data_IF_480428621683
#
_entry.id   IF_480428621683
#
_cell.length_a   1.000
_cell.length_b   1.000
_cell.length_c   1.000
_cell.angle_alpha   90.00
_cell.angle_beta   90.00
_cell.angle_gamma   90.00
#
_symmetry.space_group_name_H-M   'P 1'
#
loop_
_entity.id
_entity.type
_entity.pdbx_description
1 polymer ?
#
# COMPACT_ATOMS: atom_id res chain seq x y z
N UNK A 1 40.10 -101.57 27.84
CA UNK A 1 40.93 -101.57 27.23
C UNK A 1 40.69 -100.11 26.95
N UNK A 2 41.84 -99.21 27.32
CA UNK A 2 42.67 -98.57 27.66
C UNK A 2 42.29 -97.02 26.82
N UNK A 3 42.04 -95.71 26.67
CA UNK A 3 42.18 -95.19 25.97
C UNK A 3 42.54 -93.67 26.84
N UNK A 4 43.83 -93.13 26.73
CA UNK A 4 44.16 -91.95 27.38
C UNK A 4 43.86 -90.98 26.96
N UNK A 5 43.28 -90.09 27.73
CA UNK A 5 43.12 -88.58 27.40
C UNK A 5 44.03 -88.02 27.34
N UNK A 6 44.17 -87.19 26.24
CA UNK A 6 45.60 -86.10 26.40
C UNK A 6 44.73 -84.22 26.82
N UNK A 7 44.92 -83.89 27.76
CA UNK A 7 44.78 -82.55 28.20
C UNK A 7 45.49 -81.50 27.10
N UNK A 8 45.25 -80.42 26.85
CA UNK A 8 45.61 -79.17 26.19
C UNK A 8 45.35 -77.98 26.89
N UNK A 9 46.41 -77.29 27.57
CA UNK A 9 46.03 -75.74 28.30
C UNK A 9 45.30 -74.83 27.46
N UNK A 10 44.97 -73.70 28.04
CA UNK A 10 44.57 -72.86 27.27
C UNK A 10 45.41 -71.54 26.97
N UNK A 11 46.07 -71.52 25.79
CA UNK A 11 47.36 -70.30 25.05
C UNK A 11 46.57 -69.12 25.25
N UNK A 12 47.26 -68.56 26.57
CA UNK A 12 47.13 -66.74 26.26
C UNK A 12 47.39 -65.87 25.28
N UNK A 13 46.33 -65.35 24.74
CA UNK A 13 46.72 -64.51 23.24
C UNK A 13 46.95 -63.23 24.22
N UNK A 14 48.04 -62.58 23.64
CA UNK A 14 48.95 -61.71 24.22
C UNK A 14 48.10 -60.58 23.05
N UNK A 15 47.48 -59.15 23.58
CA UNK A 15 46.95 -58.08 23.14
C UNK A 15 48.20 -57.20 22.72
N UNK A 16 48.44 -57.10 21.47
CA UNK A 16 49.86 -56.48 20.60
C UNK A 16 49.73 -54.72 20.92
N UNK A 17 50.54 -54.66 21.96
CA UNK A 17 50.48 -53.39 21.77
C UNK A 17 50.67 -52.53 20.77
N UNK A 18 50.59 -52.64 19.88
CA UNK A 18 50.44 -51.61 18.58
C UNK A 18 48.96 -51.53 18.29
N UNK A 19 47.93 -52.69 18.26
CA UNK A 19 46.44 -52.42 18.55
C UNK A 19 46.10 -51.45 19.72
N UNK A 20 46.82 -51.30 20.91
CA UNK A 20 46.44 -50.75 21.63
C UNK A 20 46.84 -49.00 21.62
N UNK A 21 48.00 -48.99 21.27
CA UNK A 21 48.28 -47.50 20.55
C UNK A 21 47.34 -47.06 19.36
N UNK A 22 46.28 -48.09 18.49
CA UNK A 22 45.95 -47.45 17.63
C UNK A 22 44.95 -46.99 17.78
N UNK A 23 44.17 -48.48 18.86
CA UNK A 23 42.98 -48.05 19.31
C UNK A 23 42.85 -46.27 20.07
N UNK A 24 43.79 -45.94 21.14
CA UNK A 24 44.40 -44.85 21.45
C UNK A 24 44.09 -43.85 20.68
N UNK A 25 44.84 -43.87 19.68
CA UNK A 25 44.77 -42.79 18.85
C UNK A 25 43.36 -42.64 17.66
N UNK A 26 42.85 -43.85 17.49
CA UNK A 26 41.37 -43.59 17.12
C UNK A 26 40.72 -42.98 17.73
N UNK A 27 40.94 -42.91 19.00
CA UNK A 27 39.71 -42.53 20.18
C UNK A 27 40.06 -40.92 20.46
N UNK A 28 41.31 -40.61 20.10
CA UNK A 28 41.42 -39.33 20.46
C UNK A 28 41.45 -38.11 18.93
N UNK A 29 41.56 -39.20 17.67
CA UNK A 29 41.07 -38.19 16.54
C UNK A 29 39.15 -38.08 16.66
N UNK A 30 39.28 -39.03 17.11
CA UNK A 30 37.47 -39.32 17.45
C UNK A 30 36.89 -38.10 17.73
N UNK A 31 37.59 -37.54 19.07
CA UNK A 31 37.61 -36.75 20.07
C UNK A 31 37.90 -35.25 19.52
N UNK A 32 39.22 -34.84 18.78
CA UNK A 32 39.21 -33.88 17.95
C UNK A 32 38.26 -33.72 17.24
N UNK A 33 37.93 -34.58 16.21
CA UNK A 33 37.27 -34.19 14.65
C UNK A 33 35.56 -33.63 15.37
N UNK A 34 35.17 -34.64 16.51
CA UNK A 34 34.02 -34.07 17.15
C UNK A 34 33.96 -32.44 17.61
N UNK A 35 34.93 -31.92 18.45
CA UNK A 35 35.41 -30.72 18.98
C UNK A 35 35.73 -29.82 18.03
N UNK A 36 36.20 -30.45 16.96
CA UNK A 36 35.85 -29.10 15.90
C UNK A 36 34.52 -28.90 14.79
N UNK A 37 33.84 -30.24 14.89
CA UNK A 37 32.89 -29.72 14.62
C UNK A 37 31.73 -29.22 15.12
N UNK A 38 31.94 -29.13 16.65
CA UNK A 38 31.40 -28.04 17.92
C UNK A 38 31.64 -26.96 17.74
N UNK A 39 33.03 -26.19 17.18
CA UNK A 39 33.62 -24.62 17.51
C UNK A 39 32.71 -24.48 15.79
N UNK A 40 32.84 -25.41 14.50
CA UNK A 40 32.20 -24.90 13.63
C UNK A 40 31.22 -24.71 13.28
N UNK A 41 29.85 -25.66 14.25
CA UNK A 41 28.65 -25.60 14.05
C UNK A 41 28.18 -24.48 15.18
N UNK A 42 29.09 -23.52 16.09
CA UNK A 42 28.99 -23.01 17.26
C UNK A 42 29.44 -21.31 16.86
N UNK A 43 30.07 -21.51 15.82
CA UNK A 43 30.01 -20.03 15.12
C UNK A 43 29.29 -19.65 14.04
N UNK A 44 28.54 -20.30 13.71
CA UNK A 44 26.97 -20.20 12.23
C UNK A 44 25.54 -19.37 13.47
N UNK A 45 25.86 -19.31 14.52
CA UNK A 45 24.66 -18.29 15.11
C UNK A 45 25.96 -17.01 15.52
N UNK A 46 25.61 -16.43 14.46
CA UNK A 46 26.04 -14.86 14.55
C UNK A 46 25.33 -14.37 15.21
N UNK A 47 25.64 -14.04 16.60
CA UNK A 47 24.15 -13.37 17.09
C UNK A 47 23.94 -12.13 16.39
N UNK A 48 22.82 -12.19 15.86
CA UNK A 48 22.09 -10.90 15.38
C UNK A 48 22.05 -9.98 16.63
N UNK A 49 23.13 -9.10 16.09
CA UNK A 49 23.50 -8.37 17.47
C UNK A 49 22.09 -7.20 16.86
N UNK A 50 21.76 -6.69 18.06
CA UNK A 50 20.54 -6.54 18.11
C UNK A 50 20.02 -5.26 18.11
N UNK A 51 20.45 -4.44 16.31
CA UNK A 51 20.18 -3.28 15.99
C UNK A 51 19.06 -3.51 14.67
N UNK A 52 17.98 -3.53 15.26
CA UNK A 52 17.02 -3.57 14.45
C UNK A 52 16.85 -2.52 13.42
N UNK A 53 16.75 -3.08 12.25
CA UNK A 53 16.50 -2.06 11.21
C UNK A 53 15.90 -0.60 11.48
N UNK A 54 15.98 0.74 11.05
CA UNK A 54 15.13 1.82 11.17
C UNK A 54 14.56 2.06 10.15
N UNK A 55 13.58 2.65 10.16
CA UNK A 55 12.88 2.71 8.99
C UNK A 55 11.86 4.05 9.36
N UNK A 56 12.19 4.94 8.40
CA UNK A 56 11.55 6.30 8.47
C UNK A 56 10.22 6.07 7.92
N UNK A 57 9.14 6.48 7.88
CA UNK A 57 7.36 6.65 7.68
C UNK A 57 7.28 8.10 7.67
N UNK A 58 7.49 8.76 6.32
CA UNK A 58 7.13 9.89 6.49
C UNK A 58 6.08 10.65 5.56
N UNK A 59 5.06 10.81 6.05
CA UNK A 59 3.50 10.99 5.75
C UNK A 59 3.54 12.89 4.86
N UNK A 60 2.75 13.43 4.49
CA UNK A 60 2.20 14.73 4.24
C UNK A 60 1.54 15.36 5.19
N UNK A 61 -0.12 14.64 5.19
CA UNK A 61 -0.72 14.33 6.76
C UNK A 61 -1.40 13.50 7.36
N UNK A 62 -2.48 13.72 8.07
CA UNK A 62 -3.38 12.73 9.09
C UNK A 62 -4.32 12.83 8.57
N UNK A 63 -5.10 13.93 7.65
CA UNK A 63 -6.35 14.68 7.24
C UNK A 63 -6.95 13.61 6.66
N UNK A 64 -6.74 12.25 6.06
CA UNK A 64 -7.41 11.72 5.27
C UNK A 64 -7.68 10.44 6.38
N UNK A 65 -8.43 9.67 6.26
CA UNK A 65 -9.27 8.94 7.15
C UNK A 65 -8.55 7.44 7.01
N UNK A 66 -8.11 7.34 5.95
CA UNK A 66 -7.54 6.51 6.10
C UNK A 66 -5.99 5.91 6.31
N UNK A 67 -5.26 7.35 6.38
CA UNK A 67 -3.91 7.65 6.86
C UNK A 67 -3.54 7.26 8.25
N UNK A 68 -4.58 7.47 9.16
CA UNK A 68 -4.25 6.69 10.61
C UNK A 68 -4.29 5.03 10.47
N UNK A 69 -4.76 4.35 9.39
CA UNK A 69 -4.72 2.96 9.31
C UNK A 69 -3.74 2.53 8.61
N UNK A 70 -3.20 3.36 7.53
CA UNK A 70 -2.04 2.91 7.14
C UNK A 70 -0.72 3.15 8.12
N UNK A 71 -0.89 4.06 8.50
CA UNK A 71 0.10 4.26 9.80
C UNK A 71 0.08 2.87 10.64
N UNK A 72 -0.48 2.65 11.41
CA UNK A 72 -0.90 1.65 12.04
C UNK A 72 -0.37 0.33 11.67
N UNK A 73 -1.29 0.30 10.72
CA UNK A 73 -0.81 -1.14 9.82
C UNK A 73 0.81 -1.55 9.38
N UNK A 74 1.09 -0.49 9.36
CA UNK A 74 3.08 -0.10 8.88
C UNK A 74 3.67 -0.46 10.11
N UNK A 75 3.30 0.58 11.05
CA UNK A 75 3.80 -0.04 12.35
C UNK A 75 3.93 -1.42 12.56
N UNK A 76 2.84 -2.18 13.01
CA UNK A 76 2.44 -3.34 13.26
C UNK A 76 3.04 -4.15 12.58
N UNK A 77 3.22 -4.02 11.50
CA UNK A 77 3.96 -5.10 10.41
C UNK A 77 5.45 -4.95 10.51
N UNK A 78 5.80 -3.95 10.33
CA UNK A 78 7.45 -3.78 10.66
C UNK A 78 7.94 -4.15 11.85
N UNK A 79 7.37 -3.81 12.63
CA UNK A 79 7.79 -5.02 14.31
C UNK A 79 7.16 -5.94 14.22
N UNK A 80 6.86 -6.83 13.89
CA UNK A 80 6.56 -8.25 13.65
C UNK A 80 8.33 -8.82 12.85
N UNK A 81 8.39 -7.80 11.94
CA UNK A 81 9.32 -8.01 11.07
C UNK A 81 11.16 -7.94 11.40
N UNK A 82 10.62 -7.30 12.88
CA UNK A 82 11.61 -7.14 13.71
C UNK A 82 12.57 -5.75 13.76
N UNK A 83 11.90 -4.61 12.98
CA UNK A 83 12.49 -3.50 12.59
C UNK A 83 11.62 -2.31 13.58
N UNK A 84 12.03 -1.63 13.68
CA UNK A 84 11.79 -0.01 14.21
C UNK A 84 11.66 1.00 12.98
N UNK A 85 10.28 1.34 13.33
CA UNK A 85 9.63 2.97 12.80
C UNK A 85 9.66 3.84 13.42
N UNK A 86 10.37 4.76 12.56
CA UNK A 86 10.21 6.24 12.84
C UNK A 86 9.24 7.20 11.78
N UNK A 87 8.43 7.20 12.74
CA UNK A 87 6.57 8.08 11.60
C UNK A 87 7.03 9.41 12.05
N UNK A 88 6.82 10.31 10.93
CA UNK A 88 6.12 11.51 11.16
C UNK A 88 5.12 12.30 9.75
N UNK A 89 4.54 12.87 10.80
CA UNK A 89 3.63 13.66 10.12
C UNK A 89 3.96 15.31 10.10
N UNK A 90 4.02 15.60 8.32
CA UNK A 90 3.96 17.07 8.08
C UNK A 90 3.13 17.80 8.20
N UNK A 91 1.70 17.77 8.57
CA UNK A 91 0.51 18.29 8.46
C UNK A 91 0.34 19.31 6.96
N UNK A 92 0.64 18.59 5.83
CA UNK A 92 0.18 19.69 5.25
C UNK A 92 1.68 20.45 4.82
N UNK A 93 2.84 20.42 5.47
CA UNK A 93 3.77 21.64 5.17
C UNK A 93 5.45 20.80 4.60
N UNK A 94 5.57 21.00 3.43
CA UNK A 94 6.46 20.87 2.97
C UNK A 94 7.74 20.96 3.04
N UNK A 95 7.99 21.66 3.84
CA UNK A 95 9.37 22.39 4.61
C UNK A 95 9.29 21.69 5.75
N UNK A 96 8.65 21.02 6.70
CA UNK A 96 8.19 20.28 7.65
C UNK A 96 8.59 19.02 7.32
N UNK A 97 8.11 18.75 6.39
CA UNK A 97 8.42 17.18 5.54
C UNK A 97 9.69 17.13 5.65
N UNK A 98 10.58 17.92 4.85
CA UNK A 98 11.79 17.93 3.86
C UNK A 98 12.71 18.08 5.64
N UNK A 99 12.73 18.45 6.90
CA UNK A 99 13.21 18.65 7.90
C UNK A 99 13.40 17.54 8.69
N UNK A 100 11.65 16.74 8.72
CA UNK A 100 11.87 15.30 9.34
C UNK A 100 11.87 14.57 8.65
N UNK A 101 12.40 14.56 7.41
CA UNK A 101 13.41 13.42 6.53
C UNK A 101 15.13 13.49 6.73
N UNK A 102 15.46 14.73 6.55
CA UNK A 102 16.71 14.93 7.66
C UNK A 102 17.20 14.09 8.95
N UNK A 103 16.05 14.66 9.80
CA UNK A 103 16.27 14.17 10.80
C UNK A 103 16.46 12.43 11.42
N UNK A 104 14.97 12.08 10.27
CA UNK A 104 15.06 10.08 10.33
C UNK A 104 16.53 10.00 9.84
N UNK A 105 17.20 10.74 8.88
CA UNK A 105 18.67 10.08 8.19
C UNK A 105 19.42 10.60 9.52
N UNK A 106 19.47 11.63 10.27
CA UNK A 106 20.42 11.65 11.14
C UNK A 106 20.22 10.88 12.31
N UNK A 107 18.90 9.93 12.46
CA UNK A 107 18.80 8.48 13.33
C UNK A 107 18.74 7.94 12.92
N UNK A 108 19.24 7.51 11.84
CA UNK A 108 19.96 6.38 11.29
C UNK A 108 19.14 5.38 10.66
N UNK A 109 17.98 6.14 9.95
CA UNK A 109 17.27 5.07 9.30
C UNK A 109 18.09 4.72 7.86
N UNK A 110 17.62 3.08 7.00
CA UNK A 110 18.07 2.30 6.20
C UNK A 110 17.37 2.50 4.88
N UNK A 111 16.32 2.72 5.33
CA UNK A 111 14.68 3.18 4.36
C UNK A 111 13.99 4.04 4.91
N UNK A 112 13.69 5.13 3.97
CA UNK A 112 12.53 5.92 3.58
C UNK A 112 11.45 5.60 3.01
N UNK A 113 10.43 5.74 3.44
CA UNK A 113 8.87 4.84 3.18
C UNK A 113 8.65 7.09 3.17
N UNK A 114 8.30 7.11 1.90
CA UNK A 114 7.56 8.18 1.99
C UNK A 114 6.32 8.83 0.97
N UNK A 115 5.43 9.23 1.65
CA UNK A 115 4.18 10.20 0.86
C UNK A 115 4.22 11.43 0.91
N UNK A 116 4.65 11.85 -0.26
CA UNK A 116 5.07 13.15 -0.58
C UNK A 116 3.31 14.05 -0.65
N UNK A 117 3.70 15.51 -0.18
CA UNK A 117 2.42 16.46 -0.61
C UNK A 117 2.81 17.00 -2.15
N UNK A 118 4.20 17.41 -2.21
CA UNK A 118 4.30 18.08 -3.67
C UNK A 118 5.39 17.10 -3.80
N UNK A 119 5.35 16.97 -5.25
CA UNK A 119 6.41 16.66 -6.22
C UNK A 119 8.08 17.17 -6.12
N UNK A 120 7.81 18.33 -6.26
CA UNK A 120 9.03 19.25 -6.61
C UNK A 120 10.41 18.96 -4.88
N UNK A 121 9.16 19.13 -4.03
CA UNK A 121 10.16 19.01 -2.71
C UNK A 121 10.15 17.18 -2.40
N UNK A 122 8.91 16.49 -3.08
CA UNK A 122 9.86 15.07 -2.96
C UNK A 122 11.24 14.88 -3.16
N UNK A 123 11.55 15.80 -4.41
CA UNK A 123 12.67 14.89 -5.09
C UNK A 123 13.63 15.76 -4.48
N UNK A 124 13.63 16.79 -3.78
CA UNK A 124 14.89 17.02 -2.61
C UNK A 124 14.78 16.22 -1.34
N UNK A 125 13.72 15.19 -0.87
CA UNK A 125 13.31 14.25 0.17
C UNK A 125 14.33 13.14 -0.73
N UNK A 126 13.72 12.96 -1.93
CA UNK A 126 14.70 11.95 -2.20
C UNK A 126 15.99 11.91 -2.15
N UNK A 127 16.72 12.93 -2.83
CA UNK A 127 17.93 13.47 -3.42
C UNK A 127 18.69 13.92 -1.94
N UNK A 128 18.08 13.96 -0.47
CA UNK A 128 18.84 14.17 0.63
C UNK A 128 18.30 12.49 1.15
N UNK A 129 18.05 11.65 1.65
CA UNK A 129 17.55 10.27 1.34
C UNK A 129 19.14 9.25 0.80
N UNK A 130 19.28 9.53 -0.49
CA UNK A 130 20.01 9.30 -1.52
C UNK A 130 21.40 9.45 -1.20
N UNK A 131 21.87 10.59 -1.03
CA UNK A 131 23.49 10.77 -0.64
C UNK A 131 23.78 10.77 0.95
N UNK A 132 22.56 10.38 1.96
CA UNK A 132 22.89 9.59 2.74
C UNK A 132 22.87 7.75 2.70
N UNK A 133 23.10 7.43 1.37
CA UNK A 133 22.59 5.89 1.04
C UNK A 133 21.57 4.86 1.52
N UNK A 134 20.73 6.20 2.24
CA UNK A 134 18.87 5.83 2.33
C UNK A 134 18.43 5.32 1.36
N UNK A 135 17.85 3.84 1.04
CA UNK A 135 17.25 3.46 0.27
C UNK A 135 15.39 4.04 0.66
N UNK A 136 14.94 4.32 -0.61
CA UNK A 136 13.50 5.22 -1.08
C UNK A 136 12.29 4.68 -1.29
N UNK A 137 11.53 4.51 -0.77
CA UNK A 137 10.16 3.94 -1.12
C UNK A 137 9.08 4.69 -1.43
N UNK A 138 8.90 5.48 -2.66
CA UNK A 138 7.56 6.13 -2.73
C UNK A 138 6.17 4.87 -2.37
N UNK A 139 5.54 5.62 -1.85
CA UNK A 139 4.07 5.24 -0.75
C UNK A 139 3.21 5.74 -1.47
N UNK A 140 1.89 4.68 -1.74
CA UNK A 140 0.74 5.38 -2.43
C UNK A 140 0.99 6.15 -3.51
N UNK A 141 1.28 7.41 -3.67
CA UNK A 141 1.40 8.90 -4.73
C UNK A 141 3.13 8.60 -5.01
N UNK A 142 2.74 8.26 -6.83
CA UNK A 142 4.38 7.98 -7.41
C UNK A 142 5.34 9.24 -7.39
N UNK A 143 6.84 9.17 -7.22
CA UNK A 143 7.25 10.98 -7.04
C UNK A 143 7.84 10.73 -8.66
N UNK A 144 7.47 11.73 -9.31
CA UNK A 144 7.96 12.07 -10.21
C UNK A 144 9.54 12.01 -10.18
N UNK A 145 10.10 12.20 -11.39
CA UNK A 145 11.65 12.42 -11.88
C UNK A 145 12.41 12.46 -10.31
N UNK A 146 12.33 11.32 -9.47
CA UNK A 146 13.08 10.90 -8.14
C UNK A 146 13.79 9.59 -8.63
N UNK A 147 15.08 9.77 -7.83
CA UNK A 147 15.87 8.08 -7.98
C UNK A 147 15.11 7.09 -6.54
N UNK A 148 13.84 7.11 -7.21
CA UNK A 148 13.27 5.92 -6.06
C UNK A 148 13.70 4.39 -6.09
N UNK A 149 13.86 3.51 -5.09
CA UNK A 149 14.21 2.07 -5.24
C UNK A 149 13.06 1.29 -5.31
N UNK A 150 11.78 1.80 -4.41
CA UNK A 150 10.35 0.95 -4.98
C UNK A 150 9.30 2.01 -5.37
N UNK A 151 8.02 1.62 -5.84
CA UNK A 151 6.84 1.92 -5.56
C UNK A 151 5.97 1.39 -5.45
N UNK A 152 4.68 1.55 -4.04
CA UNK A 152 3.73 0.70 -3.81
C UNK A 152 2.92 1.45 -3.88
N UNK A 153 1.87 1.17 -4.47
CA UNK A 153 0.66 1.63 -4.59
C UNK A 153 -0.70 0.69 -5.06
N UNK A 154 -1.89 1.13 -5.48
CA UNK A 154 -2.81 0.18 -6.22
C UNK A 154 -2.90 1.06 -7.62
N UNK A 155 -3.36 0.37 -8.42
CA UNK A 155 -3.13 0.66 -9.93
C UNK A 155 -4.01 1.77 -10.60
N UNK A 156 -3.70 2.44 -10.64
CA UNK A 156 -4.33 3.80 -10.78
C UNK A 156 -5.19 4.10 -12.00
N UNK A 157 -4.55 3.30 -12.99
CA UNK A 157 -5.02 3.58 -14.30
C UNK A 157 -6.58 2.15 -14.22
N UNK A 158 -6.13 1.29 -13.10
CA UNK A 158 -7.56 0.35 -12.76
C UNK A 158 -8.24 1.06 -12.31
N UNK A 159 -8.14 1.84 -11.05
CA UNK A 159 -8.92 2.71 -10.64
C UNK A 159 -10.09 3.81 -11.52
N UNK A 160 -9.25 4.40 -12.33
CA UNK A 160 -9.92 5.88 -13.33
C UNK A 160 -10.89 4.64 -14.30
N UNK A 161 -10.11 3.32 -14.45
CA UNK A 161 -11.23 2.64 -15.35
C UNK A 161 -12.66 2.53 -14.81
N UNK A 162 -12.45 1.77 -13.63
CA UNK A 162 -13.13 0.98 -12.78
C UNK A 162 -14.64 2.29 -12.38
N UNK A 163 -14.28 3.32 -11.88
CA UNK A 163 -14.90 4.63 -11.90
C UNK A 163 -16.14 4.69 -13.32
N UNK A 164 -14.97 4.73 -14.48
CA UNK A 164 -15.84 5.52 -15.40
C UNK A 164 -16.67 4.38 -16.30
N UNK A 165 -16.41 2.94 -15.84
CA UNK A 165 -16.78 1.89 -16.55
C UNK A 165 -18.12 1.41 -15.93
N UNK A 166 -18.16 1.78 -14.53
CA UNK A 166 -19.13 1.70 -13.88
C UNK A 166 -20.91 2.94 -14.48
N UNK A 167 -20.10 3.73 -14.44
CA UNK A 167 -20.83 4.80 -14.40
C UNK A 167 -21.47 5.13 -16.53
N UNK A 168 -20.80 4.35 -17.38
CA UNK A 168 -20.74 3.91 -18.80
C UNK A 168 -21.84 2.71 -19.02
N UNK A 169 -21.73 2.22 -17.89
CA UNK A 169 -22.91 0.99 -17.71
C UNK A 169 -24.45 1.10 -17.32
N UNK A 170 -24.34 2.26 -16.30
CA UNK A 170 -25.39 2.70 -15.82
C UNK A 170 -26.00 3.65 -16.34
N UNK A 171 -25.36 4.39 -16.94
CA UNK A 171 -25.82 5.67 -17.97
C UNK A 171 -25.30 5.90 -19.07
N UNK A 172 -24.88 5.26 -20.12
CA UNK A 172 -24.71 5.28 -21.19
C UNK A 172 -24.34 6.36 -22.14
N UNK A 173 -25.61 7.40 -21.66
CA UNK A 173 -25.86 8.01 -22.54
C UNK A 173 -25.84 9.52 -21.31
N UNK A 174 -25.96 11.10 -22.01
CA UNK A 174 -26.06 11.94 -21.04
C UNK A 174 -24.74 12.86 -20.88
N UNK A 175 -25.08 13.95 -20.01
CA UNK A 175 -23.95 15.06 -19.62
C UNK A 175 -23.22 14.33 -18.31
N UNK A 176 -21.58 14.23 -18.37
CA UNK A 176 -21.01 13.75 -17.21
C UNK A 176 -20.21 15.05 -17.24
N UNK A 177 -20.25 15.58 -15.08
CA UNK A 177 -19.11 16.31 -15.14
C UNK A 177 -18.34 15.14 -14.30
N UNK A 178 -16.85 16.12 -14.89
CA UNK A 178 -15.55 15.34 -13.93
C UNK A 178 -15.13 16.14 -13.14
N UNK A 179 -14.88 15.57 -12.15
CA UNK A 179 -13.94 16.65 -10.71
C UNK A 179 -12.71 15.84 -10.83
N UNK A 180 -11.55 16.59 -11.29
CA UNK A 180 -10.59 15.75 -10.80
C UNK A 180 -10.20 16.42 -9.18
N UNK A 181 -8.75 15.54 -8.82
CA UNK A 181 -8.17 15.66 -7.86
C UNK A 181 -7.00 16.66 -7.68
N UNK A 182 -5.95 17.04 -7.34
CA UNK A 182 -5.37 18.02 -6.61
C UNK A 182 -4.68 18.21 -8.22
N UNK A 183 -4.44 19.74 -9.29
CA UNK A 183 -3.82 19.83 -10.68
C UNK A 183 -1.93 19.39 -10.38
N UNK A 184 -1.64 19.54 -9.15
CA UNK A 184 -0.36 19.30 -8.55
C UNK A 184 0.30 17.64 -9.02
N UNK A 185 -1.19 16.89 -8.14
CA UNK A 185 -0.79 15.35 -7.95
C UNK A 185 -0.75 14.60 -9.37
N UNK A 186 0.04 14.26 -9.69
CA UNK A 186 0.83 13.22 -10.57
C UNK A 186 -0.36 11.74 -10.78
N UNK A 187 -0.99 11.68 -9.70
CA UNK A 187 -2.06 10.15 -9.71
C UNK A 187 -3.68 10.66 -9.79
N UNK A 188 -3.70 12.05 -9.75
CA UNK A 188 -5.61 12.29 -10.36
C UNK A 188 -4.75 13.25 -11.71
N UNK A 189 -3.97 13.25 -12.50
CA UNK A 189 -3.67 13.18 -13.96
C UNK A 189 -3.49 12.05 -14.37
N UNK A 190 -3.74 11.02 -14.32
CA UNK A 190 -3.47 9.31 -14.63
C UNK A 190 -4.49 8.94 -14.84
N UNK A 191 -5.49 8.70 -12.68
CA UNK A 191 -6.69 8.69 -12.76
C UNK A 191 -7.60 9.26 -14.52
N UNK A 192 -7.64 10.67 -14.38
CA UNK A 192 -8.04 11.54 -15.47
C UNK A 192 -8.11 11.01 -17.15
N UNK A 193 -6.86 10.63 -17.08
CA UNK A 193 -6.25 10.10 -18.30
C UNK A 193 -7.48 8.72 -18.35
N UNK A 194 -7.05 7.59 -17.41
CA UNK A 194 -7.75 6.48 -17.56
C UNK A 194 -9.38 6.28 -17.23
N UNK A 195 -9.74 7.48 -17.25
CA UNK A 195 -11.08 8.43 -17.20
C UNK A 195 -11.85 7.97 -18.27
N UNK A 196 -10.90 9.25 -18.85
CA UNK A 196 -11.15 9.78 -20.56
C UNK A 196 -10.94 8.30 -21.61
N UNK A 197 -10.31 7.50 -21.40
CA UNK A 197 -10.05 6.30 -22.35
C UNK A 197 -11.17 5.58 -22.83
N UNK A 198 -11.78 5.44 -21.17
CA UNK A 198 -13.39 4.64 -20.79
C UNK A 198 -14.64 5.83 -21.80
N UNK A 199 -14.32 7.27 -21.33
CA UNK A 199 -15.59 7.43 -22.23
C UNK A 199 -15.25 8.04 -23.48
N UNK A 200 -13.70 8.16 -24.07
CA UNK A 200 -13.91 8.67 -25.10
C UNK A 200 -14.59 7.98 -26.50
N UNK A 201 -15.14 6.20 -26.44
CA UNK A 201 -15.92 6.40 -27.05
C UNK A 201 -17.35 6.63 -27.38
N UNK A 202 -17.58 7.01 -26.39
CA UNK A 202 -19.16 7.29 -26.02
C UNK A 202 -19.01 9.00 -26.29
N UNK A 203 -18.55 9.56 -25.86
CA UNK A 203 -17.86 11.01 -26.78
C UNK A 203 -18.56 11.34 -28.01
N UNK A 204 -17.37 9.96 -28.77
CA UNK A 204 -16.73 10.24 -30.10
C UNK A 204 -18.16 10.01 -31.35
N UNK A 205 -18.85 8.77 -30.25
CA UNK A 205 -20.58 8.75 -30.48
C UNK A 205 -21.74 9.99 -30.59
N UNK A 206 -21.32 10.79 -29.33
CA UNK A 206 -22.34 11.98 -28.74
C UNK A 206 -22.99 11.20 -27.97
N UNK A 207 -22.90 9.76 -27.55
CA UNK A 207 -23.71 9.63 -26.53
C UNK A 207 -23.71 10.08 -25.22
N UNK A 208 -22.57 10.64 -25.05
CA UNK A 208 -21.89 11.29 -24.16
C UNK A 208 -21.39 12.46 -23.90
N UNK A 209 -21.67 13.69 -23.02
CA UNK A 209 -21.41 14.96 -23.32
C UNK A 209 -20.72 15.18 -22.10
N UNK A 210 -19.21 15.48 -21.74
CA UNK A 210 -18.77 16.00 -20.83
C UNK A 210 -18.97 17.29 -20.74
N UNK A 211 -19.48 18.19 -19.90
CA UNK A 211 -20.33 19.33 -20.07
C UNK A 211 -19.73 20.12 -18.69
N UNK A 212 -18.63 19.95 -18.02
CA UNK A 212 -18.00 20.35 -17.33
C UNK A 212 -16.81 19.12 -16.66
N UNK A 213 -15.30 19.71 -16.48
CA UNK A 213 -14.39 19.02 -16.64
C UNK A 213 -12.82 19.68 -16.31
N UNK A 214 -12.41 18.92 -14.48
CA UNK A 214 -11.41 20.12 -14.16
C UNK A 214 -10.79 19.49 -13.12
N UNK A 215 -9.97 19.90 -12.15
CA UNK A 215 -9.26 19.80 -11.21
C UNK A 215 -9.61 20.50 -10.08
N UNK A 216 -9.85 20.30 -8.70
CA UNK A 216 -9.72 20.83 -7.23
C UNK A 216 -8.33 20.89 -6.32
N UNK A 217 -8.69 21.94 -6.10
CA UNK A 217 -7.27 22.55 -5.50
C UNK A 217 -7.48 21.11 -4.19
N UNK A 218 -6.03 20.70 -3.80
CA UNK A 218 -5.70 19.73 -2.45
C UNK A 218 -6.86 18.65 -2.18
N UNK A 219 -7.37 18.51 -3.44
CA UNK A 219 -8.73 17.09 -3.45
C UNK A 219 -9.71 17.71 -2.41
N UNK A 220 -9.86 19.02 -2.27
CA UNK A 220 -11.22 19.29 -1.29
C UNK A 220 -12.29 19.20 -1.78
N UNK A 221 -13.29 18.79 -0.40
CA UNK A 221 -14.83 18.66 -0.86
C UNK A 221 -15.55 20.04 -1.20
N UNK A 222 -14.41 20.92 -0.52
CA UNK A 222 -15.58 22.73 -0.80
C UNK A 222 -15.26 22.96 -1.87
N UNK A 223 -14.11 22.77 -2.69
CA UNK A 223 -14.18 23.14 -4.22
C UNK A 223 -15.18 22.04 -5.03
N UNK A 224 -15.32 20.84 -4.97
CA UNK A 224 -15.58 20.01 -5.61
C UNK A 224 -17.60 20.31 -5.49
N UNK A 225 -17.97 20.97 -4.40
CA UNK A 225 -19.34 21.73 -4.38
C UNK A 225 -19.38 22.70 -5.04
N UNK A 226 -18.66 23.55 -5.32
CA UNK A 226 -18.92 24.91 -5.89
C UNK A 226 -18.57 24.33 -7.18
N UNK A 227 -17.83 23.63 -7.99
CA UNK A 227 -17.37 22.86 -9.05
C UNK A 227 -19.11 22.70 -9.74
N UNK A 228 -19.14 21.60 -8.34
CA UNK A 228 -20.84 20.99 -9.19
C UNK A 228 -22.01 21.97 -9.34
N UNK A 229 -22.02 23.11 -8.14
CA UNK A 229 -23.13 23.96 -8.03
C UNK A 229 -23.09 24.98 -9.64
N UNK A 230 -21.74 25.03 -10.15
CA UNK A 230 -21.47 25.66 -11.46
C UNK A 230 -21.95 24.85 -12.71
N UNK A 231 -21.69 23.49 -12.77
CA UNK A 231 -22.31 22.65 -13.37
C UNK A 231 -23.68 22.25 -13.90
N UNK A 232 -24.38 22.53 -12.60
CA UNK A 232 -25.92 22.29 -12.57
C UNK A 232 -26.56 23.69 -12.99
N UNK A 233 -26.30 24.90 -12.63
CA UNK A 233 -26.65 25.90 -12.94
C UNK A 233 -26.66 25.94 -14.39
N UNK A 234 -25.56 25.80 -14.94
CA UNK A 234 -25.02 25.91 -16.65
C UNK A 234 -26.05 24.79 -17.22
N UNK A 235 -26.49 23.86 -16.65
CA UNK A 235 -27.35 22.30 -17.27
C UNK A 235 -28.31 22.79 -16.70
N UNK A 236 -29.16 23.13 -16.29
CA UNK A 236 -30.20 23.74 -15.63
C UNK A 236 -30.31 22.14 -14.91
N UNK A 237 -29.31 21.39 -14.54
CA UNK A 237 -29.58 20.28 -13.66
C UNK A 237 -29.54 18.82 -14.54
N UNK A 238 -29.51 19.10 -15.97
CA UNK A 238 -29.78 17.62 -16.78
C UNK A 238 -28.10 17.55 -16.73
N UNK A 239 -28.02 16.35 -15.90
CA UNK A 239 -26.42 15.65 -15.26
C UNK A 239 -27.16 14.38 -15.07
N UNK A 240 -26.40 13.05 -16.11
CA UNK A 240 -26.51 11.91 -15.96
C UNK A 240 -25.46 11.08 -15.16
N UNK A 241 -24.23 11.78 -14.66
CA UNK A 241 -23.01 11.30 -13.97
C UNK A 241 -22.24 11.69 -14.02
N UNK A 242 -21.52 12.19 -12.22
CA UNK A 242 -20.56 12.80 -12.26
C UNK A 242 -19.18 11.76 -11.46
N UNK A 243 -18.52 11.68 -12.13
CA UNK A 243 -16.87 10.95 -12.04
C UNK A 243 -16.17 11.67 -11.41
N UNK A 244 -16.29 11.85 -9.83
CA UNK A 244 -15.53 12.57 -8.96
C UNK A 244 -14.03 11.66 -8.58
N UNK A 245 -12.98 11.87 -8.95
CA UNK A 245 -12.03 10.97 -8.55
C UNK A 245 -12.02 10.43 -7.13
N UNK A 246 -12.24 10.79 -6.05
CA UNK A 246 -12.02 10.60 -4.43
C UNK A 246 -13.86 10.50 -4.09
N UNK A 247 -13.81 10.24 -2.58
CA UNK A 247 -14.88 10.28 -1.76
C UNK A 247 -15.43 11.33 -1.26
N UNK A 248 -13.98 12.47 -0.70
CA UNK A 248 -14.13 13.82 -0.17
C UNK A 248 -14.97 14.50 -1.21
N UNK A 249 -14.59 14.29 -2.41
CA UNK A 249 -14.91 15.08 -3.66
C UNK A 249 -16.22 14.76 -3.96
N UNK A 250 -16.29 13.30 -4.30
CA UNK A 250 -18.13 13.06 -4.35
C UNK A 250 -19.06 13.67 -3.74
N UNK A 251 -18.47 13.39 -2.03
CA UNK A 251 -19.53 14.12 -0.97
C UNK A 251 -19.72 15.79 -0.75
N UNK A 252 -18.47 16.63 -1.66
CA UNK A 252 -19.05 17.41 -1.94
C UNK A 252 -19.97 17.68 -2.98
N UNK A 253 -19.94 16.96 -4.24
CA UNK A 253 -21.18 16.95 -5.14
C UNK A 253 -21.90 17.16 -4.67
N UNK A 254 -22.33 15.38 -4.13
CA UNK A 254 -23.66 15.00 -3.17
C UNK A 254 -24.58 16.33 -2.53
N UNK A 255 -23.71 17.03 -1.78
CA UNK A 255 -24.12 18.04 -1.22
C UNK A 255 -24.82 19.15 -2.27
N UNK A 256 -24.44 19.42 -3.14
CA UNK A 256 -24.59 20.06 -4.09
C UNK A 256 -26.25 20.03 -4.95
N UNK A 257 -25.95 18.28 -5.33
CA UNK A 257 -27.14 17.29 -5.80
C UNK A 257 -28.04 17.80 -5.25
N UNK A 258 -27.99 17.77 -3.92
CA UNK A 258 -28.84 17.57 -2.57
C UNK A 258 -29.57 18.55 -2.71
N UNK A 259 -29.31 19.98 -2.81
CA UNK A 259 -29.52 21.20 -2.47
C UNK A 259 -30.41 21.50 -3.37
N UNK A 260 -30.34 20.96 -5.05
CA UNK A 260 -31.19 20.81 -5.75
C UNK A 260 -32.18 19.70 -6.60
N UNK A 261 -32.22 18.61 -5.33
CA UNK A 261 -33.28 17.39 -6.01
C UNK A 261 -33.02 16.93 -6.35
N UNK A 262 -31.24 16.43 -6.79
CA UNK A 262 -30.57 15.50 -7.79
C UNK A 262 -29.97 14.34 -7.39
N UNK A 263 -29.63 14.59 -5.90
CA UNK A 263 -28.89 13.38 -5.03
C UNK A 263 -29.79 12.05 -5.07
N UNK A 264 -28.95 11.30 -5.79
CA UNK A 264 -30.07 9.72 -5.69
C UNK A 264 -30.34 9.30 -6.95
N UNK A 265 -30.23 10.53 -8.02
CA UNK A 265 -30.82 10.76 -9.50
C UNK A 265 -29.77 10.08 -10.35
N UNK A 266 -28.86 11.48 -10.07
CA UNK A 266 -27.39 11.47 -10.87
C UNK A 266 -26.58 10.28 -10.16
N UNK A 267 -26.07 9.95 -11.32
CA UNK A 267 -25.07 8.50 -10.78
C UNK A 267 -23.57 9.39 -10.10
N UNK A 268 -23.30 8.80 -8.92
CA UNK A 268 -21.45 9.73 -8.72
C UNK A 268 -20.42 8.29 -8.24
N UNK A 269 -19.53 8.59 -8.86
CA UNK A 269 -19.09 7.61 -8.30
C UNK A 269 -17.47 8.39 -7.65
N UNK A 270 -17.16 7.54 -6.76
CA UNK A 270 -15.86 7.59 -6.00
C UNK A 270 -13.97 6.85 -5.69
N UNK A 271 -13.72 6.90 -4.34
CA UNK A 271 -12.24 6.15 -4.34
C UNK A 271 -12.07 6.50 -2.61
N UNK A 272 -11.52 5.44 -1.94
CA UNK A 272 -11.12 5.21 -0.80
C UNK A 272 -12.26 4.67 0.23
N UNK A 273 -13.09 4.29 0.01
CA UNK A 273 -14.60 3.81 0.59
C UNK A 273 -14.51 4.30 2.17
N UNK A 274 -14.69 5.84 2.01
CA UNK A 274 -14.78 6.51 3.60
C UNK A 274 -15.72 6.24 4.22
N UNK A 275 -15.90 6.34 5.31
CA UNK A 275 -17.19 5.96 5.98
C UNK A 275 -18.35 6.60 5.32
N UNK A 276 -18.36 8.19 5.45
CA UNK A 276 -18.99 8.76 4.62
C UNK A 276 -19.60 8.62 3.63
N UNK A 277 -19.13 8.10 2.47
CA UNK A 277 -18.99 7.46 0.47
C UNK A 277 -19.83 6.29 1.23
N UNK A 278 -19.11 5.40 2.04
CA UNK A 278 -20.23 3.96 1.98
C UNK A 278 -21.29 4.22 2.71
N UNK A 279 -21.77 4.97 3.54
CA UNK A 279 -23.03 5.33 4.11
C UNK A 279 -24.14 5.76 2.43
N UNK A 280 -23.28 6.69 2.17
CA UNK A 280 -23.95 7.62 1.03
C UNK A 280 -24.17 5.92 -0.12
N UNK A 281 -23.20 5.75 -0.50
CA UNK A 281 -23.75 4.23 -1.04
C UNK A 281 -24.77 3.28 -0.77
N UNK A 282 -24.90 3.41 0.78
CA UNK A 282 -26.06 2.24 1.21
C UNK A 282 -27.39 3.15 1.03
N UNK A 283 -27.26 4.18 0.85
CA UNK A 283 -28.76 5.41 1.21
C UNK A 283 -28.87 5.90 -0.26
N UNK A 284 -27.71 5.24 -1.39
CA UNK A 284 -28.29 5.27 -3.17
C UNK A 284 -27.81 6.71 -3.15
N UNK A 285 -27.05 7.42 -2.50
CA UNK A 285 -26.84 9.08 -3.39
C UNK A 285 -25.60 9.18 -3.69
N UNK A 286 -24.59 7.98 -3.25
CA UNK A 286 -23.28 7.55 -3.91
C UNK A 286 -23.69 6.26 -4.76
N UNK A 287 -23.17 6.34 -5.93
CA UNK A 287 -23.46 4.44 -6.82
C UNK A 287 -22.29 4.06 -6.74
N UNK A 288 -21.08 4.36 -6.20
CA UNK A 288 -19.93 3.22 -5.92
C UNK A 288 -19.02 4.43 -5.15
N UNK A 289 -17.70 3.50 -5.14
CA UNK A 289 -16.47 3.47 -4.70
C UNK A 289 -15.19 2.65 -4.80
N UNK A 290 -14.13 3.10 -5.22
CA UNK A 290 -13.41 2.05 -5.27
C UNK A 290 -12.24 2.13 -4.12
N UNK A 291 -12.78 1.09 -3.47
CA UNK A 291 -12.12 0.53 -2.45
C UNK A 291 -10.38 0.16 -2.48
N UNK A 292 -9.55 0.58 -2.15
CA UNK A 292 -7.98 0.25 -1.67
C UNK A 292 -7.27 -0.59 0.11
N UNK A 293 -7.85 -1.47 -0.55
CA UNK A 293 -6.95 -2.17 1.07
C UNK A 293 -6.02 -2.01 1.50
N UNK A 294 -6.03 -1.05 2.22
CA UNK A 294 -4.62 0.01 3.23
C UNK A 294 -3.96 -0.50 3.82
N UNK A 295 -4.59 -1.60 4.86
CA UNK A 295 -3.78 -2.50 5.54
C UNK A 295 -2.69 -3.43 4.50
N UNK A 296 -3.26 -3.61 3.42
CA UNK A 296 -2.52 -4.94 2.51
C UNK A 296 -0.92 -3.80 2.02
N UNK A 297 -1.43 -2.67 1.80
CA UNK A 297 -0.60 -1.66 0.80
C UNK A 297 0.31 -1.37 2.16
N UNK A 298 -0.05 -0.66 3.06
CA UNK A 298 0.86 -0.44 4.17
C UNK A 298 1.51 -1.83 5.28
N UNK A 299 1.21 -2.94 4.81
CA UNK A 299 1.93 -4.34 5.00
C UNK A 299 2.94 -4.68 4.23
N UNK A 300 2.82 -4.77 2.69
CA UNK A 300 3.60 -4.76 1.98
C UNK A 300 4.67 -3.76 1.40
N UNK A 301 4.44 -2.26 1.72
CA UNK A 301 5.42 -1.41 2.26
C UNK A 301 6.19 -1.78 3.36
N UNK A 302 5.86 -2.45 4.28
CA UNK A 302 6.48 -2.07 5.89
C UNK A 302 7.50 -3.81 5.29
N UNK A 303 7.15 -4.67 4.72
CA UNK A 303 8.06 -5.65 4.15
C UNK A 303 9.00 -5.59 3.17
N UNK A 304 8.64 -4.75 2.41
CA UNK A 304 10.04 -4.51 1.13
C UNK A 304 10.86 -3.29 1.87
N UNK A 305 10.43 -2.36 2.83
CA UNK A 305 11.58 -1.83 3.57
C UNK A 305 12.02 -2.82 4.56
N UNK A 306 11.77 -3.81 4.67
CA UNK A 306 12.42 -4.75 5.96
C UNK A 306 13.56 -5.26 5.07
N UNK A 307 12.66 -5.72 3.90
CA UNK A 307 13.89 -6.29 2.74
C UNK A 307 14.98 -5.61 2.34
N UNK A 308 14.67 -3.97 1.94
CA UNK A 308 15.35 -2.94 1.16
C UNK A 308 16.59 -2.62 2.52
N UNK A 309 15.99 -2.55 3.75
CA UNK A 309 17.19 -2.89 5.00
C UNK A 309 18.29 -3.34 5.40
N UNK A 310 17.48 -4.99 4.89
CA UNK A 310 18.78 -6.11 4.81
C UNK A 310 19.62 -6.18 3.43
N UNK A 311 19.69 -5.23 2.76
CA UNK A 311 20.25 -5.12 1.63
C UNK A 311 19.65 -6.34 0.25
N UNK A 312 18.47 -7.15 0.47
CA UNK A 312 18.31 -7.81 -0.33
C UNK A 312 17.13 -7.34 -1.41
N UNK A 313 16.90 -7.71 -2.60
CA UNK A 313 16.03 -7.36 -3.72
C UNK A 313 14.42 -7.03 -3.55
N UNK A 314 13.67 -6.39 -3.91
CA UNK A 314 12.12 -6.02 -3.99
C UNK A 314 11.59 -7.05 -4.76
N UNK A 315 10.09 -7.25 -4.55
CA UNK A 315 9.41 -8.17 -4.66
C UNK A 315 8.47 -7.55 -6.27
N UNK A 316 9.08 -6.38 -6.79
CA UNK A 316 8.56 -5.67 -8.12
C UNK A 316 7.94 -6.37 -8.74
N UNK A 317 6.73 -6.49 -9.35
CA UNK A 317 6.02 -7.20 -10.14
C UNK A 317 6.11 -6.33 -11.65
N UNK A 318 6.17 -5.25 -11.46
CA UNK A 318 6.31 -4.36 -12.90
C UNK A 318 7.08 -3.37 -12.31
N UNK A 319 7.40 -2.12 -13.85
CA UNK A 319 8.23 -1.07 -13.68
C UNK A 319 7.31 -0.05 -14.02
N UNK A 320 7.22 1.53 -13.54
CA UNK A 320 6.84 2.58 -13.70
C UNK A 320 7.88 3.24 -13.95
N UNK A 321 7.38 3.89 -15.35
CA UNK A 321 8.02 5.47 -15.75
C UNK A 321 7.93 6.71 -14.35
N UNK A 322 8.90 7.25 -14.29
CA UNK A 322 8.51 8.13 -13.71
C UNK A 322 8.92 9.54 -13.86
N UNK A 323 9.50 9.49 -15.10
CA UNK A 323 9.69 10.65 -15.93
C UNK A 323 11.48 10.46 -15.91
N UNK A 324 12.29 9.89 -14.86
CA UNK A 324 13.53 9.57 -14.97
C UNK A 324 14.34 7.97 -14.98
N UNK A 325 13.57 7.61 -14.34
CA UNK A 325 14.13 5.88 -14.34
C UNK A 325 12.92 5.10 -14.35
N UNK A 326 12.97 3.58 -14.65
CA UNK A 326 12.06 2.36 -15.13
C UNK A 326 11.79 2.35 -13.35
N UNK A 327 11.11 2.49 -12.27
CA UNK A 327 10.79 2.80 -11.09
C UNK A 327 10.41 1.13 -10.80
N UNK A 328 10.71 0.22 -10.23
CA UNK A 328 10.44 -0.76 -9.90
C UNK A 328 9.19 -0.59 -8.53
N UNK A 329 8.03 -1.74 -8.99
CA UNK A 329 6.65 -1.50 -8.27
C UNK A 329 6.24 -2.72 -7.91
N UNK A 330 5.27 -2.36 -7.03
CA UNK A 330 4.20 -3.79 -6.78
C UNK A 330 3.48 -2.97 -6.49
N UNK A 331 1.96 -2.79 -8.14
CA UNK A 331 0.90 -2.41 -7.82
C UNK A 331 -0.24 -3.42 -7.18
N UNK A 332 -1.29 -2.88 -6.13
CA UNK A 332 -2.03 -3.85 -5.94
C UNK A 332 -3.39 -3.71 -6.21
N UNK A 333 -4.38 -4.74 -6.55
CA UNK A 333 -5.70 -4.69 -7.10
C UNK A 333 -6.83 -4.08 -6.18
N UNK A 334 -7.23 -2.63 -6.35
CA UNK A 334 -8.63 -1.97 -6.00
C UNK A 334 -9.57 -2.76 -6.03
N UNK A 335 -10.42 -2.50 -5.52
CA UNK A 335 -11.77 -3.39 -5.25
C UNK A 335 -13.12 -2.54 -5.84
N UNK A 336 -13.97 -2.42 -6.58
CA UNK A 336 -15.24 -1.99 -6.82
C UNK A 336 -16.17 -2.21 -5.37
N UNK A 337 -16.69 -1.18 -4.99
CA UNK A 337 -17.79 -1.32 -3.98
C UNK A 337 -18.57 -0.52 -4.37
N UNK A 338 -19.74 -1.50 -4.44
CA UNK A 338 -21.16 -0.85 -4.45
C UNK A 338 -22.02 -1.48 -3.41
N UNK A 339 -23.41 -0.84 -3.02
CA UNK A 339 -24.46 -1.52 -2.33
C UNK A 339 -24.18 -3.09 -1.96
N UNK A 340 -24.30 -3.48 -3.51
CA UNK A 340 -24.45 -4.96 -3.05
C UNK A 340 -23.43 -5.44 -2.05
N UNK A 341 -22.16 -5.34 -2.41
CA UNK A 341 -20.94 -5.98 -1.88
C UNK A 341 -20.39 -5.26 -0.55
N UNK A 342 -20.48 -3.90 0.46
CA UNK A 342 -20.24 -3.57 1.05
C UNK A 342 -19.82 -4.77 2.23
N UNK A 343 -20.65 -5.51 2.34
CA UNK A 343 -20.03 -6.50 3.46
C UNK A 343 -19.03 -7.59 2.84
N UNK A 344 -18.92 -7.67 2.02
CA UNK A 344 -18.05 -8.77 1.16
C UNK A 344 -16.66 -7.97 1.11
N UNK A 345 -16.59 -6.71 1.31
CA UNK A 345 -15.74 -6.27 0.51
C UNK A 345 -15.19 -4.93 2.11
N UNK A 346 -15.06 -3.73 2.28
CA UNK A 346 -14.96 -3.08 3.56
C UNK A 346 -15.39 -3.18 5.01
N UNK A 347 -16.38 -4.51 5.03
CA UNK A 347 -16.60 -4.88 6.32
C UNK A 347 -15.73 -6.29 6.81
N UNK A 348 -15.89 -7.09 5.48
CA UNK A 348 -14.86 -8.07 5.85
C UNK A 348 -13.21 -8.02 6.13
N UNK A 349 -12.96 -7.01 5.51
CA UNK A 349 -11.68 -6.55 5.80
C UNK A 349 -11.66 -5.95 6.90
N UNK A 350 -12.61 -5.19 7.47
CA UNK A 350 -12.67 -4.92 9.06
C UNK A 350 -12.14 -3.06 8.66
N UNK A 351 -11.94 -2.53 7.94
CA UNK A 351 -11.91 -1.43 6.95
C UNK A 351 -12.99 -0.21 7.96
N UNK A 352 -14.45 -0.36 7.64
CA UNK A 352 -15.15 -0.40 7.86
C UNK A 352 -16.37 -1.56 9.24
N UNK A 353 -17.28 -0.74 10.02
CA UNK A 353 -17.82 -1.49 10.91
C UNK A 353 -19.41 -1.41 10.25
N UNK A 354 -19.91 -2.67 10.24
CA UNK A 354 -21.63 -2.66 9.74
C UNK A 354 -22.38 -1.51 10.63
N UNK A 355 -21.90 -1.67 12.40
CA UNK A 355 -22.37 -1.12 12.96
C UNK A 355 -22.12 0.79 12.88
N UNK A 356 -21.11 1.18 12.66
CA UNK A 356 -20.98 2.49 12.29
C UNK A 356 -21.55 2.89 10.91
N UNK A 357 -21.62 1.93 9.86
CA UNK A 357 -22.72 1.99 8.45
C UNK A 357 -23.80 1.81 8.93
N UNK A 358 -24.13 1.26 9.60
CA UNK A 358 -25.73 1.22 10.25
C UNK A 358 -26.56 2.12 10.79
N UNK A 359 -25.59 2.57 11.97
CA UNK A 359 -25.72 3.66 12.73
C UNK A 359 -26.39 5.54 11.80
N UNK A 360 -25.97 5.37 10.67
CA UNK A 360 -26.62 6.54 10.17
C UNK A 360 -27.43 6.12 8.84
N UNK A 361 -27.41 5.30 9.13
CA UNK A 361 -29.05 4.48 8.15
C UNK A 361 -30.43 4.92 8.54
N UNK A 362 -31.56 4.76 7.83
CA UNK A 362 -32.39 5.18 8.91
C UNK A 362 -33.35 3.71 8.73
N UNK A 363 -34.11 3.58 9.81
CA UNK A 363 -34.71 1.62 9.70
C UNK A 363 -35.13 1.51 8.10
N UNK A 364 -34.64 -0.07 8.53
CA UNK A 364 -35.53 -0.36 7.06
C UNK A 364 -34.25 -0.03 5.57
N UNK A 365 -33.41 0.80 6.15
CA UNK A 365 -32.74 0.83 4.84
C UNK A 365 -30.80 -0.08 5.29
N UNK A 366 -31.29 -0.14 6.60
CA UNK A 366 -29.74 -0.82 7.34
C UNK A 366 -29.43 -1.99 6.29
N UNK A 367 -27.80 -1.91 6.29
CA UNK A 367 -27.29 -3.55 5.59
C UNK A 367 -27.18 -4.62 6.28
N UNK A 368 -28.25 -5.85 6.18
CA UNK A 368 -28.38 -6.66 7.09
C UNK A 368 -27.27 -7.67 6.69
#
# INVERSE_FOLDING_TARGET
>A
MSAGALSVGPAMFGINEEEHLLRKARRTLTMLAGMFFIVLNGQLVRAQDGNKPKIGFSIEDMKGERWQTDRDSFEARAKELGAEVIFADAGGDDARQLQQVKDMIKAGIKVLVLLPHDAAMANRMVDAAKSAHVKVISYDRLIPNGDVDLYVSFDRVQIGWMQADYLVKHAPRGNYVLIGGSPTAEDAKTLHEAQMRVLQPYIDRGDIKVIADGYTKDWLPSEAYLFMLKAIDSSQGKIAAVLASNDGMAGGAIQALGEHNLAGKVLVSGQDADLSAVICIAQGTQSMTVYKPITNEAAVAAEEAVRLAKGEKTRANRTINNGKIEVPAILLKPIEVTRDNIKATVVKDGFQTLKSINQALPEGQQIK
#
